data_IF_723332962391
#
_entry.id   IF_723332962391
#
_cell.length_a   1.000
_cell.length_b   1.000
_cell.length_c   1.000
_cell.angle_alpha   90.00
_cell.angle_beta   90.00
_cell.angle_gamma   90.00
#
_symmetry.space_group_name_H-M   'P 1'
#
loop_
_entity.id
_entity.type
_entity.pdbx_description
1 polymer ?
#
# COMPACT_ATOMS: atom_id res chain seq x y z
N UNK A 1 40.93 -4.44 0.84
CA UNK A 1 39.72 -3.23 0.89
C UNK A 1 38.70 -3.23 0.29
N UNK A 2 37.02 -3.24 0.65
CA UNK A 2 36.56 -3.47 -0.85
C UNK A 2 36.36 -2.34 -1.10
N UNK A 3 35.90 -2.39 -2.45
CA UNK A 3 35.48 -1.28 -3.34
C UNK A 3 34.11 -0.43 -3.17
N UNK A 4 33.93 0.25 -3.77
CA UNK A 4 32.95 1.11 -3.66
C UNK A 4 31.70 0.81 -4.39
N UNK A 5 32.12 -0.16 -5.81
CA UNK A 5 31.25 -0.95 -6.64
C UNK A 5 30.63 -1.92 -5.93
N UNK A 6 31.88 -2.61 -5.19
CA UNK A 6 31.68 -4.06 -4.30
C UNK A 6 30.49 -4.10 -3.54
N UNK A 7 30.47 -2.79 -2.54
CA UNK A 7 29.43 -2.43 -2.00
C UNK A 7 28.22 -2.35 -2.65
N UNK A 8 28.06 -0.89 -3.88
CA UNK A 8 26.62 -0.63 -4.67
C UNK A 8 26.36 -2.49 -4.98
N UNK A 9 26.88 -3.28 -5.61
CA UNK A 9 26.57 -4.48 -6.00
C UNK A 9 25.87 -5.47 -4.94
N UNK A 10 26.60 -4.87 -3.82
CA UNK A 10 25.91 -6.08 -2.75
C UNK A 10 24.64 -5.30 -2.15
N UNK A 11 24.72 -3.73 -2.21
CA UNK A 11 22.89 -3.17 -2.31
C UNK A 11 21.86 -3.59 -2.84
N UNK A 12 22.02 -3.71 -4.72
CA UNK A 12 21.68 -3.65 -5.30
C UNK A 12 21.26 -5.54 -5.13
N UNK A 13 21.93 -6.19 -5.04
CA UNK A 13 21.61 -7.62 -4.65
C UNK A 13 20.74 -7.70 -3.54
N UNK A 14 20.68 -6.95 -2.03
CA UNK A 14 19.77 -7.15 -1.42
C UNK A 14 18.39 -6.50 -1.32
N UNK A 15 18.33 -5.38 -2.56
CA UNK A 15 17.16 -5.35 -3.02
C UNK A 15 16.05 -6.11 -2.73
N UNK A 16 16.05 -6.66 -3.94
CA UNK A 16 14.87 -7.90 -3.92
C UNK A 16 14.15 -8.38 -2.65
N UNK A 17 15.55 -9.05 -1.92
CA UNK A 17 15.19 -9.48 -0.63
C UNK A 17 14.47 -8.63 0.57
N UNK A 18 14.85 -7.58 0.27
CA UNK A 18 14.12 -6.52 1.29
C UNK A 18 12.88 -6.41 0.98
N UNK A 19 12.43 -6.26 -0.51
CA UNK A 19 11.03 -6.07 -0.61
C UNK A 19 10.50 -7.31 -0.81
N UNK A 20 11.11 -8.59 -1.07
CA UNK A 20 9.94 -9.92 -0.82
C UNK A 20 9.56 -10.32 0.71
N UNK A 21 10.49 -9.68 1.47
CA UNK A 21 10.55 -9.66 2.84
C UNK A 21 10.71 -9.28 3.91
N UNK A 22 9.61 -7.98 3.71
CA UNK A 22 9.55 -6.43 4.72
C UNK A 22 10.09 -6.71 6.11
N UNK A 23 9.01 -7.68 6.81
CA UNK A 23 8.88 -7.96 8.12
C UNK A 23 10.43 -8.63 8.43
N UNK A 24 11.21 -9.03 8.26
CA UNK A 24 12.63 -9.80 8.41
C UNK A 24 13.98 -8.48 8.47
N UNK A 25 14.06 -7.12 7.85
CA UNK A 25 14.13 -6.18 7.60
C UNK A 25 13.60 -4.73 8.48
N UNK A 26 12.22 -5.05 8.83
CA UNK A 26 12.10 -4.23 9.72
C UNK A 26 10.39 -4.30 10.37
N UNK A 27 10.19 -4.27 11.86
CA UNK A 27 9.59 -4.31 12.71
C UNK A 27 8.12 -3.76 12.52
N UNK A 28 8.09 -2.25 12.09
CA UNK A 28 7.33 -1.58 11.88
C UNK A 28 7.68 -0.46 10.43
N UNK A 29 6.55 0.06 9.87
CA UNK A 29 6.75 1.09 8.86
C UNK A 29 8.42 2.34 8.83
N UNK A 30 8.61 2.46 9.95
CA UNK A 30 9.25 3.31 10.35
C UNK A 30 10.75 2.93 10.10
N UNK A 31 10.36 1.85 10.52
CA UNK A 31 12.17 0.92 10.51
C UNK A 31 12.44 0.59 9.26
N UNK A 32 11.40 0.21 8.12
CA UNK A 32 11.24 -0.22 6.92
C UNK A 32 11.40 1.56 5.92
N UNK A 33 10.71 2.51 6.21
CA UNK A 33 11.50 3.72 5.60
C UNK A 33 12.73 4.07 6.10
N UNK A 34 13.27 3.77 7.19
CA UNK A 34 14.41 4.27 7.35
C UNK A 34 15.82 3.36 6.75
N UNK A 35 15.49 2.64 6.70
CA UNK A 35 16.31 1.16 5.97
C UNK A 35 16.46 1.42 4.69
N UNK A 36 15.86 2.23 3.81
CA UNK A 36 15.23 2.09 2.65
C UNK A 36 15.88 3.61 1.90
N UNK A 37 15.32 4.65 2.64
CA UNK A 37 15.90 5.68 2.72
C UNK A 37 17.41 5.68 2.75
N UNK A 38 18.20 5.15 3.72
CA UNK A 38 19.71 4.86 3.83
C UNK A 38 20.14 4.99 2.70
N UNK A 39 19.77 3.18 2.17
CA UNK A 39 19.99 2.97 1.11
C UNK A 39 19.92 2.81 0.21
N UNK A 40 18.63 3.75 -0.50
CA UNK A 40 18.69 4.91 -1.47
C UNK A 40 19.55 6.33 -1.49
N UNK A 41 20.05 6.85 -0.16
CA UNK A 41 20.94 7.94 0.23
C UNK A 41 22.32 7.48 -0.81
N UNK A 42 22.68 6.33 0.10
CA UNK A 42 24.17 5.31 0.05
C UNK A 42 24.17 5.39 -1.42
N UNK A 43 23.22 4.49 -2.22
CA UNK A 43 23.36 4.25 -3.86
C UNK A 43 23.36 5.60 -4.35
N UNK A 44 22.63 6.70 -4.17
CA UNK A 44 22.52 7.81 -5.20
C UNK A 44 23.80 8.55 -4.73
N UNK A 45 24.37 8.50 -3.66
CA UNK A 45 25.90 9.44 -3.75
C UNK A 45 26.79 8.19 -4.28
N UNK A 46 26.80 6.95 -4.32
CA UNK A 46 27.49 6.41 -5.18
C UNK A 46 27.53 6.38 -6.56
N UNK A 47 26.73 6.65 -7.44
CA UNK A 47 26.50 7.41 -8.59
C UNK A 47 26.34 8.62 -8.85
N UNK A 48 27.03 9.28 -7.51
CA UNK A 48 27.04 10.75 -7.88
C UNK A 48 25.81 11.90 -8.39
N UNK A 49 24.34 11.05 -7.92
CA UNK A 49 23.20 11.59 -8.33
C UNK A 49 22.45 12.42 -7.08
N UNK A 50 23.05 14.04 -7.47
CA UNK A 50 22.30 15.07 -6.46
C UNK A 50 21.26 15.63 -6.62
N UNK A 51 20.29 15.67 -7.71
CA UNK A 51 19.36 16.12 -8.17
C UNK A 51 18.31 16.15 -7.02
N UNK A 52 18.17 15.35 -5.97
CA UNK A 52 17.35 15.59 -4.60
C UNK A 52 16.07 14.99 -5.28
N UNK A 53 15.61 14.68 -6.11
CA UNK A 53 14.31 14.11 -7.07
C UNK A 53 13.23 13.44 -6.04
N UNK A 54 14.15 12.23 -5.61
CA UNK A 54 13.54 10.83 -4.79
C UNK A 54 13.15 11.91 -3.12
N UNK A 55 13.84 12.56 -3.23
CA UNK A 55 13.35 13.13 -1.54
C UNK A 55 12.51 14.25 -1.89
N UNK A 56 12.88 15.29 -2.66
CA UNK A 56 11.75 15.98 -2.94
C UNK A 56 9.92 14.88 -3.22
N UNK A 57 9.93 14.49 -3.75
CA UNK A 57 8.90 13.23 -4.25
C UNK A 57 8.16 12.62 -2.86
N UNK A 58 8.86 13.04 -1.59
CA UNK A 58 8.57 11.83 -0.26
C UNK A 58 7.49 13.43 0.22
N UNK A 59 7.77 14.59 -0.24
CA UNK A 59 6.83 15.39 0.21
C UNK A 59 5.58 15.29 0.42
N UNK A 60 4.95 14.80 -0.35
CA UNK A 60 3.69 14.31 -0.72
C UNK A 60 2.96 13.73 0.24
N UNK A 61 3.81 12.79 1.45
CA UNK A 61 3.81 12.32 2.66
C UNK A 61 3.58 12.83 3.91
N UNK A 62 4.20 14.14 3.88
CA UNK A 62 4.38 14.91 5.10
C UNK A 62 4.96 14.77 5.79
N UNK A 63 5.10 15.26 6.89
CA UNK A 63 6.23 15.39 7.94
C UNK A 63 6.75 14.18 8.58
N UNK A 64 5.76 13.18 8.50
CA UNK A 64 5.78 11.94 9.57
C UNK A 64 6.43 10.82 8.47
N UNK A 65 6.90 11.26 6.98
CA UNK A 65 7.16 10.44 5.75
C UNK A 65 6.25 9.72 5.47
N UNK A 66 6.55 8.13 4.62
CA UNK A 66 5.41 7.80 4.07
C UNK A 66 4.66 6.80 5.01
N UNK A 67 5.26 6.21 6.35
CA UNK A 67 4.58 6.13 7.03
C UNK A 67 3.20 6.76 7.64
N UNK A 68 3.33 7.61 7.64
CA UNK A 68 2.34 8.30 8.29
C UNK A 68 1.02 8.74 7.85
N UNK A 69 0.25 8.74 6.97
CA UNK A 69 -0.36 8.70 6.10
C UNK A 69 -1.06 6.80 6.45
N UNK A 70 -0.55 6.05 6.18
CA UNK A 70 -1.02 4.80 6.98
C UNK A 70 -1.41 4.46 8.19
N UNK A 71 -0.79 4.81 9.30
CA UNK A 71 -1.21 5.21 10.67
C UNK A 71 -1.91 5.33 10.54
N UNK A 72 -1.88 6.57 10.17
CA UNK A 72 -3.47 7.58 10.52
C UNK A 72 -4.67 7.19 9.66
N UNK A 73 -4.71 6.18 8.70
CA UNK A 73 -6.20 5.59 8.09
C UNK A 73 -6.10 4.46 9.15
N UNK A 74 -4.81 2.91 8.97
CA UNK A 74 -5.64 2.23 9.56
C UNK A 74 -4.96 1.95 11.03
N UNK A 75 -4.90 2.61 11.83
CA UNK A 75 -4.23 2.54 13.07
C UNK A 75 -2.69 1.94 13.23
N UNK A 76 -2.22 1.93 14.13
CA UNK A 76 -0.72 1.88 14.40
C UNK A 76 -0.74 0.53 14.67
N UNK A 77 -1.52 -0.55 14.72
CA UNK A 77 -1.73 -2.02 15.41
C UNK A 77 -1.20 -2.94 14.21
N UNK A 78 -1.51 -2.02 13.02
CA UNK A 78 -1.77 -3.13 11.40
C UNK A 78 -0.39 -2.71 10.56
N UNK A 79 0.93 -2.57 11.37
CA UNK A 79 2.14 -2.54 10.77
C UNK A 79 2.33 -1.92 8.95
N UNK A 80 2.14 -1.26 8.97
CA UNK A 80 2.68 -0.89 7.47
C UNK A 80 3.77 -1.12 6.26
N UNK A 81 4.90 -2.06 7.11
CA UNK A 81 6.16 -2.24 6.62
C UNK A 81 5.91 -2.30 5.07
N UNK A 82 4.63 -3.23 4.41
CA UNK A 82 4.90 -3.50 2.93
C UNK A 82 4.54 -2.65 2.14
N UNK A 83 3.27 -1.55 2.57
CA UNK A 83 3.59 -0.12 2.25
C UNK A 83 4.64 0.70 1.80
N UNK A 84 4.99 0.81 3.02
CA UNK A 84 6.26 1.96 3.13
C UNK A 84 7.39 0.89 2.03
N UNK A 85 7.47 -0.22 2.07
CA UNK A 85 8.28 -0.63 1.17
C UNK A 85 8.07 -0.92 -0.12
N UNK A 86 6.83 -0.64 -0.72
CA UNK A 86 6.26 -0.63 -2.17
C UNK A 86 6.59 0.81 -2.14
N UNK A 87 6.38 1.95 -1.67
CA UNK A 87 6.72 3.55 -1.91
C UNK A 87 8.42 3.51 -2.22
N UNK A 88 8.68 2.99 -1.41
CA UNK A 88 10.36 2.73 -2.00
C UNK A 88 10.68 1.93 -3.35
N UNK A 89 9.83 1.11 -3.33
CA UNK A 89 10.18 0.02 -4.36
C UNK A 89 10.17 0.81 -5.83
N UNK A 90 8.87 1.82 -5.96
CA UNK A 90 9.32 3.24 -6.16
C UNK A 90 10.41 3.91 -6.72
N UNK A 91 10.89 4.87 -5.78
CA UNK A 91 12.50 5.22 -6.28
C UNK A 91 13.29 4.25 -6.65
N UNK A 92 13.58 3.19 -6.08
CA UNK A 92 14.55 2.31 -6.59
C UNK A 92 14.25 2.05 -8.10
N UNK A 93 13.30 1.87 -8.44
CA UNK A 93 12.76 1.22 -9.64
C UNK A 93 13.41 2.22 -10.75
N UNK A 94 12.35 3.20 -10.53
CA UNK A 94 12.91 4.46 -11.53
C UNK A 94 14.28 5.16 -11.82
N UNK A 95 14.81 5.15 -10.30
CA UNK A 95 16.74 5.45 -10.47
C UNK A 95 17.41 4.21 -10.86
N UNK A 96 16.66 2.90 -11.51
CA UNK A 96 17.28 2.07 -12.33
C UNK A 96 18.03 0.91 -11.10
N UNK A 97 17.88 1.30 -9.65
CA UNK A 97 18.42 0.11 -9.02
C UNK A 97 17.72 -1.03 -8.86
N UNK A 98 15.99 -0.92 -8.88
CA UNK A 98 15.03 -2.37 -8.73
C UNK A 98 14.71 -2.70 -10.47
N UNK A 99 15.40 -4.43 -10.69
CA UNK A 99 14.00 -4.32 -11.74
C UNK A 99 12.90 -4.75 -11.37
N UNK A 100 12.04 -5.17 -12.22
CA UNK A 100 10.43 -5.73 -11.91
C UNK A 100 10.36 -6.70 -13.16
N UNK A 101 9.39 -7.88 -12.82
CA UNK A 101 9.58 -8.71 -13.72
C UNK A 101 8.81 -8.44 -14.45
N UNK A 102 7.74 -7.79 -14.96
CA UNK A 102 7.03 -6.83 -16.14
C UNK A 102 6.51 -5.81 -16.49
N UNK A 103 6.23 -5.19 -17.44
CA UNK A 103 5.55 -4.00 -17.44
C UNK A 103 3.83 -4.58 -18.06
N UNK A 104 3.28 -3.88 -18.10
CA UNK A 104 2.14 -3.62 -18.65
C UNK A 104 1.96 -2.93 -19.58
N UNK A 105 1.71 -2.94 -20.94
CA UNK A 105 1.40 -1.80 -21.77
C UNK A 105 0.66 -0.86 -21.64
N UNK A 106 0.37 0.29 -22.61
CA UNK A 106 -0.45 1.23 -22.21
C UNK A 106 -1.78 1.45 -22.45
N UNK A 107 -2.22 0.49 -23.27
CA UNK A 107 -3.86 0.10 -23.19
C UNK A 107 -4.38 -0.83 -21.88
N UNK A 108 -3.86 -1.72 -21.55
CA UNK A 108 -3.45 -2.52 -19.84
C UNK A 108 -3.33 -1.49 -18.97
N UNK A 109 -2.78 -0.74 -18.86
CA UNK A 109 -2.31 0.44 -17.94
C UNK A 109 -3.39 1.47 -18.03
N UNK A 110 -4.22 1.73 -19.21
CA UNK A 110 -5.04 2.52 -19.01
C UNK A 110 -6.49 1.86 -18.68
N UNK A 111 -6.74 0.66 -18.89
CA UNK A 111 -7.24 -0.07 -18.62
C UNK A 111 -7.66 -0.36 -16.70
N UNK A 112 -6.23 -0.66 -16.19
CA UNK A 112 -6.33 -0.46 -15.07
C UNK A 112 -6.71 0.62 -14.28
N UNK A 113 -5.98 1.24 -14.46
CA UNK A 113 -6.64 2.78 -13.93
C UNK A 113 -7.94 3.63 -14.23
N UNK A 114 -8.45 3.54 -14.94
CA UNK A 114 -9.99 3.40 -15.25
C UNK A 114 -10.71 2.50 -14.30
N UNK A 115 -10.25 1.19 -14.48
CA UNK A 115 -11.21 -0.25 -13.63
C UNK A 115 -11.03 0.56 -11.59
N UNK A 116 -9.91 0.70 -11.50
CA UNK A 116 -9.90 1.56 -9.92
C UNK A 116 -10.59 2.41 -10.06
N UNK A 117 -10.86 3.75 -10.22
CA UNK A 117 -11.99 4.87 -10.41
C UNK A 117 -13.10 4.52 -10.49
N UNK A 118 -13.85 3.66 -11.29
CA UNK A 118 -14.80 3.42 -11.80
C UNK A 118 -15.66 2.26 -10.86
N UNK A 119 -15.17 1.15 -10.59
CA UNK A 119 -15.29 -0.47 -10.52
C UNK A 119 -15.75 -0.69 -9.20
N UNK A 120 -13.66 -0.29 -8.45
CA UNK A 120 -13.74 -1.37 -7.30
C UNK A 120 -13.98 -0.73 -6.07
N UNK A 121 -14.36 0.79 -5.82
CA UNK A 121 -15.11 1.64 -4.35
C UNK A 121 -15.90 0.77 -3.83
N UNK A 122 -16.78 0.66 -4.39
CA UNK A 122 -18.56 -0.19 -3.77
C UNK A 122 -18.05 -1.64 -3.72
N UNK A 123 -17.20 -2.56 -4.07
CA UNK A 123 -17.39 -3.92 -3.92
C UNK A 123 -16.47 -4.49 -3.16
N UNK A 124 -16.35 -5.77 -2.36
CA UNK A 124 -14.99 -6.46 -2.07
C UNK A 124 -14.67 -6.65 -2.98
N UNK A 125 -13.16 -7.62 -3.68
CA UNK A 125 -12.21 -7.98 -4.74
C UNK A 125 -10.92 -8.31 -4.08
N UNK A 126 -10.70 -9.59 -4.55
CA UNK A 126 -9.95 -10.48 -3.83
C UNK A 126 -8.72 -10.79 -5.25
N UNK A 127 -7.85 -10.38 -4.12
CA UNK A 127 -6.14 -10.50 -5.26
C UNK A 127 -6.25 -11.17 -6.46
N UNK A 128 -6.79 -12.46 -6.44
CA UNK A 128 -6.71 -13.33 -8.02
C UNK A 128 -8.10 -12.87 -8.67
N UNK A 129 -8.57 -12.31 -7.86
CA UNK A 129 -9.24 -11.36 -8.97
C UNK A 129 -8.72 -10.43 -9.94
N UNK A 130 -8.08 -9.75 -9.20
CA UNK A 130 -6.74 -8.44 -9.93
C UNK A 130 -5.98 -9.41 -10.70
N UNK A 131 -4.98 -10.33 -10.31
CA UNK A 131 -4.42 -10.96 -11.08
C UNK A 131 -4.83 -11.66 -12.15
N UNK A 132 -6.35 -12.23 -12.23
CA UNK A 132 -6.95 -12.73 -13.56
C UNK A 132 -7.47 -11.43 -14.38
N UNK A 133 -7.56 -10.60 -14.23
CA UNK A 133 -8.14 -9.20 -14.96
C UNK A 133 -6.99 -8.85 -15.90
N UNK A 134 -5.80 -8.12 -14.89
CA UNK A 134 -4.34 -7.54 -15.18
C UNK A 134 -3.37 -8.34 -15.32
N UNK A 135 -3.57 -9.54 -15.10
CA UNK A 135 -2.54 -10.68 -15.47
C UNK A 135 -1.42 -10.23 -13.97
N UNK A 136 -0.48 -11.18 -13.81
CA UNK A 136 1.05 -11.23 -12.68
C UNK A 136 0.99 -9.21 -12.66
N UNK A 137 1.39 -9.30 -11.55
CA UNK A 137 2.17 -7.54 -10.93
C UNK A 137 3.60 -7.78 -11.61
N UNK A 138 3.75 -6.52 -11.72
CA UNK A 138 5.41 -6.04 -11.77
C UNK A 138 6.43 -6.54 -10.80
N UNK A 139 5.99 -6.24 -9.77
CA UNK A 139 6.07 -6.44 -8.60
C UNK A 139 5.36 -7.12 -7.71
N UNK A 140 5.99 -8.15 -6.13
CA UNK A 140 4.89 -8.14 -5.23
C UNK A 140 6.07 -7.67 -3.88
N UNK A 141 5.48 -7.05 -2.66
CA UNK A 141 6.10 -6.80 -1.89
C UNK A 141 5.27 -7.58 -0.71
N UNK A 142 6.21 -8.49 0.34
CA UNK A 142 5.71 -8.80 1.17
C UNK A 142 4.92 -9.67 0.83
N UNK A 143 4.62 -10.21 0.02
CA UNK A 143 3.31 -10.94 -0.73
C UNK A 143 2.02 -10.47 -0.37
N UNK A 144 2.34 -8.86 -0.63
CA UNK A 144 0.92 -8.45 0.55
C UNK A 144 0.44 -7.28 -0.84
N UNK A 145 1.48 -6.35 -1.00
CA UNK A 145 1.59 -5.38 -2.07
C UNK A 145 1.62 -5.66 -3.32
N UNK A 146 0.69 -6.13 -4.23
CA UNK A 146 1.38 -5.97 -5.83
C UNK A 146 1.23 -4.28 -6.34
N UNK A 147 2.15 -4.63 -7.20
CA UNK A 147 2.98 -3.79 -8.30
C UNK A 147 3.01 -3.71 -9.32
N UNK A 148 1.83 -2.68 -10.29
CA UNK A 148 1.76 -2.46 -11.25
C UNK A 148 3.30 -1.59 -12.47
N UNK A 149 3.94 -1.33 -13.59
CA UNK A 149 4.01 -0.47 -13.45
C UNK A 149 3.98 -0.42 -15.63
N UNK A 150 3.58 0.44 -15.68
CA UNK A 150 3.49 1.36 -17.33
C UNK A 150 5.00 0.88 -17.83
N UNK A 151 5.11 0.67 -19.21
CA UNK A 151 6.12 0.42 -20.06
C UNK A 151 7.09 1.36 -20.31
N UNK A 152 6.38 2.47 -19.98
CA UNK A 152 7.37 3.85 -20.26
C UNK A 152 7.50 4.77 -19.20
N UNK A 153 7.51 3.71 -17.85
CA UNK A 153 7.74 4.05 -16.44
C UNK A 153 7.13 5.30 -16.17
N UNK A 154 6.01 5.96 -16.57
CA UNK A 154 5.10 7.20 -16.50
C UNK A 154 4.87 7.23 -14.85
N UNK A 155 4.05 5.89 -14.66
CA UNK A 155 3.18 6.01 -13.31
C UNK A 155 3.67 4.72 -12.26
N UNK A 156 2.76 4.57 -11.51
CA UNK A 156 2.86 2.93 -10.45
C UNK A 156 1.64 3.15 -10.07
N UNK A 157 0.93 1.57 -9.93
CA UNK A 157 -0.21 1.18 -9.24
C UNK A 157 0.25 0.09 -8.42
N UNK A 158 -0.16 0.60 -7.14
CA UNK A 158 -0.23 -0.22 -6.12
C UNK A 158 -1.30 -1.01 -5.71
N UNK A 159 -1.71 -2.37 -5.31
CA UNK A 159 -2.76 -3.12 -4.51
C UNK A 159 -2.49 -3.52 -3.39
N UNK A 160 -2.98 -3.41 -2.63
CA UNK A 160 -2.51 -3.81 -0.78
C UNK A 160 -3.76 -4.67 -0.74
N UNK A 161 -3.37 -6.31 -0.76
CA UNK A 161 -3.93 -7.39 -0.48
C UNK A 161 -3.91 -7.63 0.95
N UNK A 162 -4.68 -7.24 1.59
CA UNK A 162 -4.57 -7.08 3.17
C UNK A 162 -5.28 -8.58 3.57
N UNK A 163 -4.04 -9.38 4.61
CA UNK A 163 -4.89 -10.61 5.62
C UNK A 163 -4.37 -9.95 6.85
N UNK A 164 -5.42 -10.62 7.80
CA UNK A 164 -5.32 -10.81 9.10
C UNK A 164 -4.41 -12.06 9.31
N UNK A 165 -3.40 -12.03 10.34
CA UNK A 165 -2.92 -13.16 10.94
C UNK A 165 -3.76 -13.75 12.16
N UNK A 166 -4.52 -14.83 12.00
CA UNK A 166 -5.59 -15.40 12.95
C UNK A 166 -4.40 -16.28 13.39
N UNK A 167 -3.49 -16.37 15.03
CA UNK A 167 -3.23 -17.29 15.65
C UNK A 167 -3.90 -17.70 16.47
N UNK A 168 -4.00 -18.77 16.70
CA UNK A 168 -4.83 -19.57 17.56
C UNK A 168 -4.07 -20.44 18.08
N UNK A 169 -4.14 -20.52 19.66
CA UNK A 169 -3.77 -21.08 20.72
C UNK A 169 -3.70 -22.89 20.42
N UNK A 170 -2.98 -23.75 20.36
CA UNK A 170 -3.61 -25.09 20.32
C UNK A 170 -3.78 -25.61 21.60
N UNK A 171 -4.81 -26.06 22.05
CA UNK A 171 -4.72 -26.44 23.16
C UNK A 171 -4.39 -28.04 23.36
N UNK A 172 -3.06 -28.48 24.67
CA UNK A 172 -3.00 -29.54 24.70
C UNK A 172 -1.35 -29.95 23.82
N UNK A 173 -1.15 -28.99 23.58
CA UNK A 173 0.05 -29.43 22.42
C UNK A 173 1.44 -28.19 22.44
N UNK A 174 0.46 -26.96 23.14
CA UNK A 174 1.80 -25.91 23.67
C UNK A 174 1.97 -25.10 22.34
N UNK A 175 1.43 -25.25 21.38
CA UNK A 175 1.92 -24.67 20.19
C UNK A 175 0.24 -23.29 19.41
N UNK A 176 0.74 -22.44 18.62
CA UNK A 176 -0.02 -22.12 17.95
C UNK A 176 -0.12 -22.15 16.31
N UNK A 177 -1.64 -22.54 16.06
CA UNK A 177 -1.52 -22.49 14.74
C UNK A 177 -1.92 -20.85 14.15
N UNK A 178 -1.37 -20.64 13.05
CA UNK A 178 -1.30 -19.52 12.08
C UNK A 178 -2.12 -20.01 11.06
N UNK A 179 -3.12 -19.21 10.80
CA UNK A 179 -4.08 -19.32 9.11
C UNK A 179 -3.64 -18.16 8.55
N UNK A 180 -3.45 -18.86 6.73
CA UNK A 180 -3.45 -17.46 6.52
C UNK A 180 -4.28 -17.50 4.92
N UNK A 181 -4.89 -16.38 4.88
CA UNK A 181 -6.11 -16.28 3.72
C UNK A 181 -4.95 -16.58 2.43
N UNK A 182 -5.05 -17.36 1.34
CA UNK A 182 -3.91 -17.38 0.59
C UNK A 182 -4.53 -16.66 -0.30
N UNK A 183 -5.73 -16.17 -0.78
CA UNK A 183 -6.75 -15.11 -1.54
C UNK A 183 -6.71 -13.85 -1.13
N UNK A 184 -6.30 -13.14 -0.55
CA UNK A 184 -6.86 -11.95 0.64
C UNK A 184 -7.75 -10.92 -0.21
N UNK A 185 -8.56 -10.30 0.63
CA UNK A 185 -9.04 -9.29 0.41
C UNK A 185 -8.41 -8.01 -0.13
N UNK A 186 -8.96 -7.11 -1.13
CA UNK A 186 -7.80 -6.09 -1.56
C UNK A 186 -8.30 -4.68 -0.65
N UNK A 187 -8.02 -4.22 0.03
CA UNK A 187 -7.75 -3.05 1.39
C UNK A 187 -7.87 -1.94 0.47
N UNK A 188 -7.07 -1.48 -0.52
CA UNK A 188 -6.76 -0.02 -1.11
C UNK A 188 -6.35 -0.67 -2.90
N UNK A 189 -6.30 0.88 -3.65
CA UNK A 189 -5.95 0.67 -4.68
C UNK A 189 -5.05 2.17 -4.29
N UNK A 190 -3.71 2.44 -4.79
CA UNK A 190 -3.02 3.75 -5.00
C UNK A 190 -2.59 4.16 -6.21
N UNK A 191 -2.61 5.19 -6.64
CA UNK A 191 -2.49 5.56 -8.13
C UNK A 191 -1.60 6.67 -7.95
N UNK A 192 -0.74 6.81 -9.29
CA UNK A 192 -0.13 8.33 -8.83
C UNK A 192 -1.36 9.81 -9.09
N UNK A 193 -0.69 10.44 -8.11
CA UNK A 193 -1.61 11.23 -7.69
C UNK A 193 -0.73 12.66 -6.90
N UNK A 194 -0.78 13.75 -6.72
CA UNK A 194 -0.28 15.11 -5.92
C UNK A 194 0.01 14.87 -4.54
N UNK A 195 -1.36 13.93 -3.73
CA UNK A 195 -0.88 13.58 -2.79
C UNK A 195 -1.39 12.31 -2.17
N UNK A 196 -1.25 11.88 -1.33
CA UNK A 196 -1.33 10.66 -0.82
C UNK A 196 -2.98 10.45 -0.69
N UNK A 197 -3.68 10.97 -0.37
CA UNK A 197 -5.17 11.15 0.04
C UNK A 197 -6.08 11.08 -1.27
N UNK A 198 -5.51 11.51 -2.46
CA UNK A 198 -6.15 11.61 -3.80
C UNK A 198 -5.68 10.46 -4.90
N UNK A 199 -4.80 9.94 -4.45
CA UNK A 199 -4.15 8.65 -5.05
C UNK A 199 -4.68 7.33 -4.73
N UNK A 200 -5.65 7.74 -3.59
CA UNK A 200 -5.89 6.57 -2.51
C UNK A 200 -7.45 6.23 -2.65
N UNK A 201 -7.82 4.67 -3.04
CA UNK A 201 -9.22 4.44 -3.82
C UNK A 201 -9.19 2.85 -2.49
N UNK A 202 -10.05 3.29 -1.89
CA UNK A 202 -10.78 1.98 -1.18
C UNK A 202 -11.23 1.31 -1.67
N UNK A 203 -11.47 -0.02 -1.24
CA UNK A 203 -12.51 -1.43 -1.46
C UNK A 203 -13.70 -0.88 -0.31
N UNK A 204 -14.82 -1.54 -0.43
CA UNK A 204 -15.80 -1.79 0.59
C UNK A 204 -15.14 -2.63 1.70
N UNK A 205 -14.47 -3.48 1.37
CA UNK A 205 -13.35 -3.72 2.98
C UNK A 205 -12.20 -2.77 3.09
N UNK A 206 -11.75 -2.19 2.74
CA UNK A 206 -11.06 -0.89 3.05
C UNK A 206 -11.65 0.04 3.58
N UNK A 207 -13.10 0.64 3.02
CA UNK A 207 -13.56 1.42 4.12
C UNK A 207 -14.21 1.18 5.16
N UNK A 208 -14.49 -0.28 5.49
CA UNK A 208 -14.94 -1.15 6.32
C UNK A 208 -13.55 -1.18 7.65
N UNK A 209 -12.54 -1.47 7.24
CA UNK A 209 -11.18 -1.46 7.59
C UNK A 209 -10.44 0.11 8.50
N UNK A 210 -10.81 1.05 7.61
CA UNK A 210 -10.69 2.42 8.26
C UNK A 210 -11.74 3.00 9.21
N UNK A 211 -13.13 3.04 8.88
CA UNK A 211 -13.95 3.65 9.38
C UNK A 211 -15.31 3.00 10.39
N UNK A 212 -14.79 1.95 10.02
CA UNK A 212 -15.91 0.36 10.88
C UNK A 212 -16.95 0.41 9.80
N UNK A 213 -17.99 -0.42 10.17
CA UNK A 213 -19.19 -0.81 9.46
C UNK A 213 -20.28 0.08 9.71
N UNK A 214 -20.09 1.27 10.31
CA UNK A 214 -20.67 2.22 10.07
C UNK A 214 -20.83 3.62 8.78
N UNK A 215 -19.55 3.42 8.25
CA UNK A 215 -19.01 4.22 7.67
C UNK A 215 -19.64 5.12 6.81
N UNK A 216 -20.94 4.08 5.72
CA UNK A 216 -21.60 4.98 5.19
C UNK A 216 -22.53 5.96 5.84
N UNK A 217 -22.64 5.96 7.23
CA UNK A 217 -23.10 6.97 7.56
C UNK A 217 -22.34 8.36 7.83
N UNK A 218 -21.12 8.68 7.87
CA UNK A 218 -20.46 10.16 7.92
C UNK A 218 -20.00 10.11 6.53
N UNK A 219 -19.62 9.20 6.01
CA UNK A 219 -19.09 8.89 4.08
C UNK A 219 -19.74 8.37 2.94
N UNK A 220 -21.33 8.74 2.77
CA UNK A 220 -21.58 8.16 1.92
C UNK A 220 -21.27 8.47 0.38
N UNK A 221 -21.51 8.20 -0.15
CA UNK A 221 -21.36 7.87 -1.46
C UNK A 221 -21.89 8.33 -2.56
N UNK A 222 -21.78 9.15 -3.63
CA UNK A 222 -22.70 10.15 -4.61
C UNK A 222 -24.04 9.36 -5.11
N UNK A 223 -23.99 7.76 -5.10
CA UNK A 223 -24.80 6.72 -5.68
C UNK A 223 -25.61 6.21 -4.93
N UNK A 224 -25.53 6.89 -3.77
CA UNK A 224 -26.22 5.99 -2.29
C UNK A 224 -27.26 6.69 -2.38
N UNK A 225 -28.99 5.44 -2.39
CA UNK A 225 -29.76 6.43 -2.56
C UNK A 225 -30.63 7.42 -1.83
N UNK A 226 -31.82 7.93 -2.30
CA UNK A 226 -32.03 9.10 -1.44
C UNK A 226 -32.72 8.54 -0.01
N UNK A 227 -33.20 7.71 0.25
CA UNK A 227 -33.82 7.03 1.25
C UNK A 227 -32.33 6.65 2.40
N UNK A 228 -31.71 6.29 1.62
CA UNK A 228 -30.69 5.53 2.53
C UNK A 228 -29.76 6.90 3.03
N UNK A 229 -29.07 7.93 2.06
CA UNK A 229 -28.87 9.08 2.43
C UNK A 229 -29.84 9.98 3.96
N UNK A 230 -31.03 9.92 3.72
CA UNK A 230 -32.16 10.26 4.86
C UNK A 230 -32.07 9.59 6.20
N UNK A 231 -31.90 8.56 5.89
CA UNK A 231 -31.19 7.32 7.21
C UNK A 231 -29.87 8.05 7.50
N UNK A 232 -28.92 8.45 6.72
CA UNK A 232 -28.10 8.58 7.36
C UNK A 232 -27.66 10.01 8.11
N UNK A 233 -28.46 10.97 7.41
CA UNK A 233 -28.75 12.15 7.93
C UNK A 233 -29.72 12.27 9.78
N UNK A 234 -30.42 10.96 9.57
CA UNK A 234 -31.36 10.79 10.84
C UNK A 234 -30.60 9.86 11.80
N UNK A 235 -29.39 8.91 11.39
CA UNK A 235 -28.71 8.22 12.12
C UNK A 235 -27.31 9.61 13.34
N UNK A 236 -27.09 10.36 11.98
CA UNK A 236 -25.83 11.19 12.30
C UNK A 236 -26.54 12.07 13.23
N UNK A 237 -28.09 13.13 13.39
CA UNK A 237 -28.69 13.26 14.59
C UNK A 237 -28.86 12.95 15.64
N UNK A 238 -28.89 11.42 15.48
CA UNK A 238 -29.58 11.15 16.75
C UNK A 238 -28.00 11.05 17.56
N UNK A 239 -26.78 10.94 16.42
CA UNK A 239 -25.64 10.68 17.44
C UNK A 239 -24.94 12.20 17.86
N UNK A 240 -25.32 13.03 17.55
CA UNK A 240 -25.22 14.26 17.88
C UNK A 240 -26.04 14.54 18.98
N UNK A 241 -26.87 14.12 19.17
CA UNK A 241 -27.92 14.31 20.47
C UNK A 241 -27.77 13.26 21.90
N UNK A 242 -27.05 12.50 21.28
CA UNK A 242 -26.44 11.37 22.25
C UNK A 242 -25.55 12.23 23.70
N UNK A 243 -26.10 12.45 24.49
CA UNK A 243 -25.63 12.75 26.17
C UNK A 243 -24.17 12.20 26.36
N UNK A 244 -23.97 11.05 26.38
CA UNK A 244 -23.02 10.46 26.72
C UNK A 244 -21.45 10.83 25.56
N UNK A 245 -21.66 11.25 24.22
CA UNK A 245 -20.77 11.67 23.48
C UNK A 245 -20.14 12.87 23.95
N UNK A 246 -18.76 12.90 24.60
CA UNK A 246 -18.20 14.73 25.50
C UNK A 246 -17.95 15.72 23.94
#
# INVERSE_FOLDING_TARGET
>A
MRTAEELKDKWLAELPLIMARTGMYGINGAHVQDLCRRLLDDLCFLDERHDGYWRDSMDRYGSRGVQGPFLEMFGRDRNCTAEVASVFAEHFHRLGYLAVDRTLDETDWLMFTSAVRERFGTTDVRRSEIVAEFGEPSLVVDRRVLCYVPGDSSGWAFVDCWTDYQSSYVPGEGTYETARDDDPLVREFRLPADTFESGLHLTLFGKVLRWGPGWWIHHPDDTVPAESQAIAAQLRQIESDDPSLP
#
